data_IF_763836902332
#
_entry.id   IF_763836902332
#
_cell.length_a   1.000
_cell.length_b   1.000
_cell.length_c   1.000
_cell.angle_alpha   90.00
_cell.angle_beta   90.00
_cell.angle_gamma   90.00
#
_symmetry.space_group_name_H-M   'P 1'
#
loop_
_entity.id
_entity.type
_entity.pdbx_description
1 polymer ?
#
# COMPACT_ATOMS: atom_id res chain seq x y z
N UNK A 1 34.12 14.46 9.70
CA UNK A 1 34.03 14.33 10.35
C UNK A 1 32.77 13.78 10.65
N UNK A 2 32.03 12.58 11.38
CA UNK A 2 30.72 12.63 11.94
C UNK A 2 30.32 13.34 12.81
N UNK A 3 29.55 14.18 12.09
CA UNK A 3 28.70 14.62 13.53
C UNK A 3 28.29 13.95 14.86
N UNK A 4 28.65 13.98 16.09
CA UNK A 4 28.20 13.43 16.72
C UNK A 4 26.83 14.47 17.53
N UNK A 5 25.98 13.80 16.55
CA UNK A 5 24.18 13.90 17.40
C UNK A 5 24.07 13.53 18.49
N UNK A 6 25.05 13.71 19.32
CA UNK A 6 24.70 13.39 20.70
C UNK A 6 22.91 13.52 21.43
N UNK A 7 22.13 12.65 21.55
CA UNK A 7 20.52 13.08 21.50
C UNK A 7 20.04 13.48 22.90
N UNK A 8 21.46 14.46 23.38
CA UNK A 8 20.89 15.27 24.94
C UNK A 8 20.23 16.50 24.48
N UNK A 9 19.33 16.67 25.68
CA UNK A 9 18.15 17.78 25.47
C UNK A 9 19.20 19.22 25.70
N UNK A 10 18.72 20.05 24.92
CA UNK A 10 19.02 21.41 24.17
C UNK A 10 19.27 21.93 25.27
N UNK A 11 18.89 22.42 26.38
CA UNK A 11 18.49 22.79 27.62
C UNK A 11 19.92 22.42 28.04
N UNK A 12 20.28 21.10 28.02
CA UNK A 12 21.52 20.96 28.96
C UNK A 12 22.95 22.16 28.31
N UNK A 13 22.63 21.74 26.88
CA UNK A 13 24.15 22.58 25.97
C UNK A 13 24.05 23.81 26.26
N UNK A 14 22.45 24.48 26.62
CA UNK A 14 22.78 25.84 27.50
C UNK A 14 23.23 26.37 28.50
N UNK A 15 22.82 25.50 29.72
CA UNK A 15 23.30 25.39 31.47
C UNK A 15 24.92 25.40 31.17
N UNK A 16 25.41 24.72 30.06
CA UNK A 16 26.98 24.64 30.09
C UNK A 16 27.69 25.46 29.50
N UNK A 17 26.97 26.23 28.50
CA UNK A 17 27.44 27.70 27.99
C UNK A 17 27.23 28.40 28.85
N UNK A 18 26.40 28.96 30.03
CA UNK A 18 26.85 29.95 31.01
C UNK A 18 27.27 29.28 32.16
N UNK A 19 27.97 27.71 32.24
CA UNK A 19 28.70 27.68 33.07
C UNK A 19 30.11 27.83 32.89
N UNK A 20 30.55 28.08 31.31
CA UNK A 20 31.89 28.40 30.74
C UNK A 20 32.22 29.21 31.07
N UNK A 21 31.09 30.58 30.52
CA UNK A 21 31.53 31.85 30.54
C UNK A 21 31.67 32.41 32.13
N UNK A 22 30.69 31.94 32.76
CA UNK A 22 31.06 32.38 34.20
C UNK A 22 32.83 31.76 35.16
N UNK A 23 33.07 30.80 34.63
CA UNK A 23 34.87 30.01 35.00
C UNK A 23 35.87 30.95 34.45
N UNK A 24 34.97 31.53 33.20
CA UNK A 24 36.20 32.24 32.63
C UNK A 24 36.47 33.23 33.07
N UNK A 25 35.21 34.25 33.43
CA UNK A 25 35.53 35.60 33.93
C UNK A 25 36.36 35.06 35.61
N UNK A 26 35.61 34.13 36.50
CA UNK A 26 36.48 33.59 37.48
C UNK A 26 37.72 33.37 37.08
N UNK A 27 38.67 33.30 36.67
CA UNK A 27 39.68 32.65 36.20
C UNK A 27 40.45 33.75 36.04
N UNK A 28 39.72 34.67 34.86
CA UNK A 28 40.16 36.19 34.13
C UNK A 28 40.92 37.03 35.75
N UNK A 29 39.95 36.82 36.76
CA UNK A 29 40.01 37.77 37.62
C UNK A 29 41.30 37.18 38.42
N UNK A 30 41.26 36.05 38.84
CA UNK A 30 42.72 35.64 38.89
C UNK A 30 43.74 35.74 38.80
N UNK A 31 44.13 35.68 37.43
CA UNK A 31 45.41 35.86 36.51
C UNK A 31 45.87 37.66 36.75
N UNK A 32 44.48 38.23 36.80
CA UNK A 32 44.71 39.84 36.24
C UNK A 32 45.25 40.22 38.00
N UNK A 33 44.45 39.55 39.16
CA UNK A 33 45.41 39.56 40.43
C UNK A 33 46.76 39.06 40.67
N UNK A 34 46.97 37.90 39.80
CA UNK A 34 48.20 37.87 39.92
C UNK A 34 49.64 38.56 38.90
N UNK A 35 48.64 39.23 37.89
CA UNK A 35 49.69 40.54 37.24
C UNK A 35 50.20 39.51 36.23
N UNK A 36 49.49 38.33 36.02
CA UNK A 36 50.21 37.07 35.31
C UNK A 36 50.38 37.62 33.45
N UNK A 37 49.39 38.43 33.11
CA UNK A 37 49.48 39.07 31.63
C UNK A 37 49.50 37.94 30.76
N UNK A 38 48.46 36.77 31.17
CA UNK A 38 47.59 36.00 30.36
C UNK A 38 46.06 36.30 30.41
N UNK A 39 45.65 36.42 29.03
CA UNK A 39 44.58 36.34 28.61
C UNK A 39 44.09 35.30 28.03
N UNK A 40 42.63 34.66 28.93
CA UNK A 40 41.64 33.95 28.72
C UNK A 40 41.04 34.02 27.53
N UNK A 41 40.93 33.32 26.69
CA UNK A 41 39.68 33.82 25.25
C UNK A 41 38.92 32.52 24.92
N UNK A 42 39.25 30.93 25.23
CA UNK A 42 37.73 30.20 25.57
C UNK A 42 37.89 29.19 26.54
N UNK A 43 36.94 29.38 27.56
CA UNK A 43 37.02 28.09 28.47
C UNK A 43 36.05 26.66 27.94
N UNK A 44 36.75 26.04 27.65
CA UNK A 44 35.58 24.49 27.57
C UNK A 44 35.42 23.92 28.72
N UNK A 45 34.12 23.41 29.12
CA UNK A 45 33.78 22.69 30.18
C UNK A 45 34.27 21.46 29.23
N UNK A 46 35.42 20.31 30.08
CA UNK A 46 35.50 18.79 29.65
C UNK A 46 34.16 17.96 30.21
N UNK A 47 33.50 17.31 28.10
CA UNK A 47 32.34 17.07 28.67
C UNK A 47 32.24 16.14 29.87
N UNK A 48 30.76 16.77 30.27
CA UNK A 48 30.74 16.27 32.12
C UNK A 48 29.70 15.05 31.45
N UNK A 49 30.39 13.85 31.73
CA UNK A 49 29.24 12.73 31.63
C UNK A 49 28.60 12.12 32.64
N UNK A 50 27.28 12.47 32.10
CA UNK A 50 26.02 11.89 33.43
C UNK A 50 26.74 11.05 34.47
N UNK A 51 26.83 11.13 35.68
CA UNK A 51 27.10 9.56 36.73
C UNK A 51 25.87 8.63 35.91
N UNK A 52 26.55 7.43 36.24
CA UNK A 52 26.04 6.58 35.52
C UNK A 52 24.37 5.78 35.67
N UNK A 53 24.06 6.40 36.92
CA UNK A 53 22.85 6.13 37.80
C UNK A 53 21.61 6.49 37.01
N UNK A 54 21.75 7.60 36.10
CA UNK A 54 20.76 7.82 35.58
C UNK A 54 20.76 7.43 34.11
N UNK A 55 21.29 7.06 33.12
CA UNK A 55 21.51 6.74 32.07
C UNK A 55 20.52 6.21 31.10
N UNK A 56 20.45 4.98 32.13
CA UNK A 56 18.93 3.66 32.01
C UNK A 56 17.83 4.72 31.99
N UNK A 57 17.44 5.43 32.86
CA UNK A 57 16.20 5.83 32.98
C UNK A 57 16.00 6.93 31.27
N UNK A 58 17.29 7.92 30.96
CA UNK A 58 16.79 8.42 29.82
C UNK A 58 17.02 7.40 28.46
N UNK A 59 17.53 6.60 28.60
CA UNK A 59 17.54 5.70 27.77
C UNK A 59 16.03 4.94 27.53
N UNK A 60 15.54 4.32 28.64
CA UNK A 60 14.07 4.09 28.81
C UNK A 60 13.03 4.93 28.30
N UNK A 61 13.60 6.22 28.37
CA UNK A 61 12.34 7.11 27.80
C UNK A 61 12.19 7.26 26.37
N UNK A 62 13.48 7.47 26.06
CA UNK A 62 14.13 7.33 24.40
C UNK A 62 13.14 6.21 23.87
N UNK A 63 13.71 5.23 24.13
CA UNK A 63 13.00 3.96 23.90
C UNK A 63 11.65 3.95 23.59
N UNK A 64 11.51 4.28 25.11
CA UNK A 64 9.38 4.01 25.11
C UNK A 64 8.38 5.37 23.84
N UNK A 65 9.37 6.12 23.81
CA UNK A 65 8.84 7.55 22.60
C UNK A 65 9.07 6.66 21.43
N UNK A 66 10.34 6.07 20.80
CA UNK A 66 10.27 5.44 19.65
C UNK A 66 9.46 3.85 19.41
N UNK A 67 8.94 3.27 20.25
CA UNK A 67 8.40 2.35 20.62
C UNK A 67 6.54 2.66 20.20
N UNK A 68 6.34 3.83 20.47
CA UNK A 68 5.35 4.77 20.71
C UNK A 68 4.95 5.11 19.15
N UNK A 69 6.03 5.88 18.83
CA UNK A 69 6.22 6.27 17.38
C UNK A 69 6.11 5.23 16.49
N UNK A 70 6.67 3.87 16.56
CA UNK A 70 6.42 3.09 15.85
C UNK A 70 5.15 2.21 15.34
N UNK A 71 4.58 2.11 16.76
CA UNK A 71 3.06 1.60 16.71
C UNK A 71 2.12 2.29 16.43
N UNK A 72 2.18 3.80 16.76
CA UNK A 72 1.40 4.51 15.90
C UNK A 72 1.27 4.59 14.05
N UNK A 73 2.90 4.49 13.74
CA UNK A 73 2.74 4.50 12.31
C UNK A 73 2.25 3.42 11.37
N UNK A 74 2.21 1.85 12.42
CA UNK A 74 2.34 0.78 12.31
C UNK A 74 0.54 0.69 12.06
N UNK A 75 0.07 1.16 13.06
CA UNK A 75 -1.05 1.17 13.06
C UNK A 75 -1.90 1.89 11.85
N UNK A 76 -1.56 3.15 11.52
CA UNK A 76 -1.81 4.35 10.59
C UNK A 76 -1.58 3.46 9.11
N UNK A 77 -0.15 2.55 9.11
CA UNK A 77 -0.60 1.95 8.11
C UNK A 77 -1.19 1.15 7.48
N UNK A 78 -1.42 0.24 8.40
CA UNK A 78 -2.62 -0.73 8.59
C UNK A 78 -3.82 -0.80 7.87
N UNK A 79 -4.36 1.09 9.12
CA UNK A 79 -5.86 1.71 8.55
C UNK A 79 -5.55 1.45 7.11
N UNK A 80 -4.53 2.59 6.59
CA UNK A 80 -4.41 3.20 5.10
C UNK A 80 -4.28 1.97 4.31
N UNK A 81 -4.30 0.76 4.70
CA UNK A 81 -4.17 -0.07 3.30
C UNK A 81 -5.72 -1.20 3.36
N UNK A 82 -5.85 -0.98 4.63
CA UNK A 82 -7.06 -2.45 5.30
C UNK A 82 -8.54 -1.27 4.09
N UNK A 83 -9.05 -0.07 4.63
CA UNK A 83 -9.83 0.66 4.38
C UNK A 83 -10.06 1.03 3.38
N UNK A 84 -9.17 1.51 2.16
CA UNK A 84 -9.06 1.46 1.06
C UNK A 84 -8.95 0.47 0.50
N UNK A 85 -8.87 -0.84 0.19
CA UNK A 85 -8.66 -2.22 -0.18
C UNK A 85 -9.68 -2.64 0.15
N UNK A 86 -10.71 -2.64 1.31
CA UNK A 86 -12.04 -3.16 1.43
C UNK A 86 -13.35 -1.80 0.63
N UNK A 87 -13.19 -0.95 0.53
CA UNK A 87 -13.79 0.23 -0.15
C UNK A 87 -13.61 -0.34 -1.56
N UNK A 88 -12.04 -0.74 -2.55
CA UNK A 88 -12.06 -0.75 -3.52
C UNK A 88 -13.19 -2.08 -3.91
N UNK A 89 -12.25 -3.51 -3.05
CA UNK A 89 -13.51 -4.18 -3.55
C UNK A 89 -14.87 -4.66 -3.31
N UNK A 90 -15.61 -3.71 -2.29
CA UNK A 90 -17.17 -3.53 -2.22
C UNK A 90 -17.36 -2.80 -3.91
N UNK A 91 -16.80 -1.79 -4.36
CA UNK A 91 -16.81 -1.15 -5.32
C UNK A 91 -16.69 -1.64 -6.54
N UNK A 92 -15.71 -2.72 -6.68
CA UNK A 92 -14.96 -3.83 -7.87
C UNK A 92 -16.51 -4.97 -7.48
N UNK A 93 -17.41 -5.49 -6.42
CA UNK A 93 -18.19 -6.57 -6.83
C UNK A 93 -19.30 -5.26 -7.12
N UNK A 94 -19.75 -4.06 -6.85
CA UNK A 94 -21.29 -3.77 -7.19
C UNK A 94 -21.32 -3.65 -8.57
N UNK A 95 -19.60 -2.78 -9.46
CA UNK A 95 -19.13 -2.52 -10.68
C UNK A 95 -19.72 -3.96 -12.05
N UNK A 96 -19.00 -5.02 -11.04
CA UNK A 96 -19.12 -6.27 -11.72
C UNK A 96 -20.74 -6.84 -11.85
N UNK A 97 -21.55 -6.53 -10.82
CA UNK A 97 -22.77 -6.72 -10.95
C UNK A 97 -23.55 -5.83 -11.37
N UNK A 98 -23.17 -4.50 -11.18
CA UNK A 98 -23.92 -3.64 -12.66
C UNK A 98 -23.80 -3.86 -14.24
N UNK A 99 -22.53 -4.50 -14.63
CA UNK A 99 -21.92 -4.91 -15.52
C UNK A 99 -22.26 -6.49 -16.45
N UNK A 100 -22.57 -7.08 -15.31
CA UNK A 100 -23.20 -8.41 -15.32
C UNK A 100 -24.57 -8.31 -15.55
N UNK A 101 -25.36 -7.40 -15.12
CA UNK A 101 -27.06 -6.77 -15.45
C UNK A 101 -26.93 -6.25 -16.70
N UNK A 102 -26.51 -5.54 -16.78
CA UNK A 102 -26.53 -4.85 -18.22
C UNK A 102 -25.67 -5.65 -19.40
N UNK A 103 -24.64 -7.00 -19.14
CA UNK A 103 -24.56 -7.56 -20.12
C UNK A 103 -25.53 -8.65 -20.46
N UNK A 104 -26.38 -8.68 -19.06
CA UNK A 104 -27.53 -10.06 -19.44
C UNK A 104 -28.99 -9.57 -20.50
N UNK A 105 -28.68 -7.87 -20.07
CA UNK A 105 -30.34 -7.45 -21.09
C UNK A 105 -29.37 -7.48 -22.65
N UNK A 106 -28.19 -7.05 -22.60
CA UNK A 106 -27.78 -6.99 -24.21
C UNK A 106 -27.81 -8.76 -24.66
N UNK A 107 -27.63 -9.02 -23.75
CA UNK A 107 -27.74 -10.79 -24.80
C UNK A 107 -29.17 -11.43 -25.03
N UNK A 108 -29.71 -10.63 -24.18
CA UNK A 108 -31.45 -10.89 -24.20
C UNK A 108 -31.87 -10.44 -25.62
N UNK A 109 -31.77 -9.09 -25.47
CA UNK A 109 -31.91 -8.05 -26.34
C UNK A 109 -31.17 -8.56 -28.07
N UNK A 110 -30.17 -9.10 -28.07
CA UNK A 110 -29.44 -9.58 -29.45
C UNK A 110 -30.09 -10.60 -29.76
N UNK A 111 -30.30 -11.50 -29.01
CA UNK A 111 -31.11 -13.07 -29.27
C UNK A 111 -32.05 -12.84 -29.59
N UNK A 112 -33.20 -11.61 -28.87
CA UNK A 112 -34.47 -11.22 -29.12
C UNK A 112 -34.57 -10.69 -31.07
N UNK A 113 -33.29 -10.25 -31.26
CA UNK A 113 -33.52 -9.37 -32.71
C UNK A 113 -33.20 -10.36 -33.34
N UNK A 114 -32.10 -11.08 -33.11
CA UNK A 114 -31.81 -12.80 -33.87
C UNK A 114 -32.99 -13.22 -34.62
N UNK A 115 -33.64 -13.72 -33.22
CA UNK A 115 -35.23 -14.34 -33.28
C UNK A 115 -36.11 -13.73 -34.24
N UNK A 116 -36.42 -12.28 -34.19
CA UNK A 116 -37.45 -11.42 -35.00
C UNK A 116 -36.94 -11.40 -36.58
N UNK A 117 -35.41 -11.19 -36.63
CA UNK A 117 -34.55 -11.37 -38.14
C UNK A 117 -35.24 -12.64 -38.76
N UNK A 118 -34.86 -13.87 -38.16
CA UNK A 118 -35.03 -15.22 -38.76
C UNK A 118 -36.43 -15.47 -38.52
N UNK A 119 -37.42 -15.13 -37.92
CA UNK A 119 -38.70 -15.26 -38.09
C UNK A 119 -39.77 -14.61 -39.07
N UNK A 120 -38.60 -12.94 -40.00
CA UNK A 120 -39.59 -12.87 -40.59
C UNK A 120 -38.81 -12.97 -42.07
N UNK A 121 -37.39 -13.79 -42.13
CA UNK A 121 -37.28 -14.34 -43.52
C UNK A 121 -38.07 -16.03 -43.28
N UNK A 122 -38.38 -16.72 -42.39
CA UNK A 122 -39.34 -17.66 -42.63
C UNK A 122 -40.62 -17.22 -43.15
N UNK A 123 -41.04 -16.15 -42.05
CA UNK A 123 -42.52 -15.44 -42.84
C UNK A 123 -42.63 -15.22 -44.60
N UNK A 124 -41.29 -15.44 -45.25
CA UNK A 124 -41.19 -15.20 -46.50
C UNK A 124 -41.60 -16.40 -47.01
N UNK A 125 -40.40 -17.05 -47.00
CA UNK A 125 -40.02 -18.62 -47.26
C UNK A 125 -40.20 -19.89 -46.38
N UNK A 126 -41.31 -19.66 -46.25
CA UNK A 126 -41.63 -20.97 -45.06
C UNK A 126 -40.88 -22.33 -45.06
N UNK A 127 -40.87 -23.48 -46.37
CA UNK A 127 -40.47 -23.96 -46.44
C UNK A 127 -39.28 -24.65 -46.83
N UNK A 128 -38.62 -23.29 -47.39
CA UNK A 128 -37.09 -23.91 -47.73
C UNK A 128 -36.50 -23.65 -46.45
N UNK A 129 -36.86 -22.34 -45.42
CA UNK A 129 -36.52 -21.81 -44.24
C UNK A 129 -36.53 -23.42 -43.58
N UNK A 130 -37.37 -24.03 -43.27
CA UNK A 130 -37.57 -25.26 -42.50
C UNK A 130 -36.36 -26.68 -43.17
N UNK A 131 -36.26 -26.68 -44.32
CA UNK A 131 -35.53 -27.58 -44.84
C UNK A 131 -34.27 -27.31 -44.55
N UNK A 132 -33.93 -26.25 -44.56
CA UNK A 132 -32.51 -25.98 -44.82
C UNK A 132 -32.31 -25.74 -42.63
N UNK A 133 -33.15 -25.23 -42.18
CA UNK A 133 -32.72 -25.40 -40.85
C UNK A 133 -32.68 -27.46 -39.97
N UNK A 134 -33.54 -28.16 -41.03
CA UNK A 134 -33.49 -29.32 -40.47
C UNK A 134 -32.20 -29.98 -40.78
N UNK A 135 -31.84 -29.73 -42.49
CA UNK A 135 -30.62 -30.11 -42.56
C UNK A 135 -29.04 -29.96 -42.11
N UNK A 136 -29.04 -28.61 -41.03
CA UNK A 136 -28.37 -27.64 -40.58
C UNK A 136 -28.19 -28.78 -39.37
N UNK A 137 -29.54 -29.09 -38.51
CA UNK A 137 -29.57 -29.64 -37.07
C UNK A 137 -29.08 -31.11 -37.23
N UNK A 138 -29.46 -31.61 -38.70
CA UNK A 138 -29.35 -33.35 -38.72
C UNK A 138 -27.67 -32.93 -38.91
N UNK A 139 -26.94 -32.33 -39.47
CA UNK A 139 -25.51 -32.25 -40.02
C UNK A 139 -24.83 -32.03 -38.90
N UNK A 140 -25.29 -31.41 -37.84
CA UNK A 140 -24.33 -30.94 -36.43
C UNK A 140 -24.33 -31.78 -35.70
N UNK A 141 -25.98 -32.56 -35.64
CA UNK A 141 -26.18 -33.89 -34.38
C UNK A 141 -25.10 -35.42 -35.02
N UNK A 142 -25.21 -35.52 -36.47
CA UNK A 142 -25.01 -36.92 -37.09
C UNK A 142 -23.23 -36.18 -37.17
N UNK A 143 -22.79 -35.51 -37.02
CA UNK A 143 -21.15 -35.89 -37.40
C UNK A 143 -20.55 -35.47 -35.42
N UNK A 144 -21.22 -35.60 -34.28
CA UNK A 144 -21.49 -35.95 -33.09
C UNK A 144 -21.34 -37.11 -32.93
N UNK A 145 -22.08 -38.28 -33.52
CA UNK A 145 -22.02 -39.72 -33.56
C UNK A 145 -21.62 -40.42 -33.72
N UNK A 146 -20.88 -41.90 -33.47
CA UNK A 146 -19.57 -42.56 -33.75
C UNK A 146 -20.36 -43.31 -34.82
N UNK A 147 -19.79 -42.88 -36.13
CA UNK A 147 -19.85 -43.80 -37.46
C UNK A 147 -20.19 -45.13 -37.66
N UNK A 148 -20.86 -46.27 -37.06
CA UNK A 148 -20.57 -47.49 -37.02
C UNK A 148 -20.89 -47.75 -38.83
N UNK A 149 -19.93 -48.44 -39.39
CA UNK A 149 -19.98 -49.17 -40.49
C UNK A 149 -20.17 -50.40 -40.63
N UNK A 150 -21.29 -50.78 -40.72
CA UNK A 150 -21.30 -52.56 -41.05
C UNK A 150 -20.73 -52.33 -42.62
N UNK A 151 -19.98 -53.45 -42.95
CA UNK A 151 -19.45 -53.87 -44.15
C UNK A 151 -20.88 -55.03 -44.73
N UNK A 152 -21.60 -54.92 -45.72
CA UNK A 152 -22.52 -55.68 -46.21
C UNK A 152 -21.96 -57.03 -46.65
N UNK A 153 -22.48 -57.87 -46.31
CA UNK A 153 -21.86 -59.19 -46.32
C UNK A 153 -21.80 -59.93 -47.33
N UNK A 154 -21.72 -59.92 -48.25
CA UNK A 154 -22.09 -60.59 -49.76
C UNK A 154 -22.53 -62.04 -49.81
N UNK A 155 -23.56 -62.82 -49.60
CA UNK A 155 -23.51 -64.03 -50.18
C UNK A 155 -23.00 -64.17 -51.26
#
# INVERSE_FOLDING_TARGET
GRDLNTGFPKEIELDSEEMQEAAADKLQQILDLYESGIHIVTVKLQDVHAPGEVKEAFERVASAKEDRERLINEALGKYNQEIPKARGEAEKTIRQAEAYAVQRIKYAEGDANRFLQRLKEYKKVKQVTKDRLYLETMRDTLREIEKVVIPETKE
#
